data_IF_910926000150
#
_entry.id   IF_910926000150
#
_cell.length_a   1.000
_cell.length_b   1.000
_cell.length_c   1.000
_cell.angle_alpha   90.00
_cell.angle_beta   90.00
_cell.angle_gamma   90.00
#
_symmetry.space_group_name_H-M   'P 1'
#
loop_
_entity.id
_entity.type
_entity.pdbx_description
1 polymer ?
#
# COMPACT_ATOMS: atom_id res chain seq x y z
N UNK A 1 -38.49 -6.37 -26.97
CA UNK A 1 -37.55 -7.85 -26.22
C UNK A 1 -37.48 -8.79 -27.80
N UNK A 2 -36.61 -8.82 -28.36
CA UNK A 2 -35.89 -9.72 -29.27
C UNK A 2 -35.74 -11.41 -29.25
N UNK A 3 -37.02 -11.86 -28.52
CA UNK A 3 -36.94 -13.21 -28.61
C UNK A 3 -36.36 -13.87 -29.62
N UNK A 4 -35.11 -14.15 -29.92
CA UNK A 4 -34.59 -15.02 -29.98
C UNK A 4 -34.72 -16.48 -29.77
N UNK A 5 -34.79 -17.83 -30.65
CA UNK A 5 -34.56 -19.01 -30.11
C UNK A 5 -34.33 -19.94 -31.34
N UNK A 6 -33.21 -21.12 -30.57
CA UNK A 6 -31.94 -21.82 -31.03
C UNK A 6 -33.09 -23.07 -30.62
N UNK A 7 -32.63 -24.23 -31.52
CA UNK A 7 -32.59 -25.60 -31.17
C UNK A 7 -31.08 -25.85 -30.87
N UNK A 8 -30.55 -26.92 -29.96
CA UNK A 8 -29.29 -27.35 -29.32
C UNK A 8 -29.27 -28.58 -29.66
N UNK A 9 -29.30 -29.23 -30.43
CA UNK A 9 -29.17 -30.79 -30.56
C UNK A 9 -27.90 -31.16 -31.50
N UNK A 10 -27.47 -32.35 -30.30
CA UNK A 10 -25.87 -33.09 -30.81
C UNK A 10 -26.18 -34.54 -30.95
N UNK A 11 -25.47 -35.42 -31.04
CA UNK A 11 -25.25 -36.66 -31.45
C UNK A 11 -25.99 -37.49 -30.57
N UNK A 12 -25.60 -36.87 -28.76
CA UNK A 12 -25.67 -37.52 -28.00
C UNK A 12 -27.41 -37.20 -27.48
N UNK A 13 -28.05 -36.28 -28.21
CA UNK A 13 -29.07 -35.40 -27.90
C UNK A 13 -29.17 -34.00 -27.70
N UNK A 14 -30.52 -33.61 -27.54
CA UNK A 14 -30.82 -32.28 -27.91
C UNK A 14 -30.64 -31.68 -25.85
N UNK A 15 -30.13 -30.38 -25.77
CA UNK A 15 -30.02 -30.09 -24.76
C UNK A 15 -29.37 -28.14 -24.81
N UNK A 16 -29.64 -27.55 -24.20
CA UNK A 16 -29.53 -26.27 -24.32
C UNK A 16 -28.02 -26.01 -23.70
N UNK A 17 -27.23 -25.09 -24.38
CA UNK A 17 -25.88 -24.89 -23.42
C UNK A 17 -26.44 -24.09 -22.13
N UNK A 18 -25.16 -23.94 -21.54
CA UNK A 18 -24.94 -23.03 -20.31
C UNK A 18 -25.19 -21.37 -20.93
N UNK A 19 -26.13 -20.69 -19.66
CA UNK A 19 -26.88 -18.89 -19.99
C UNK A 19 -27.95 -19.45 -20.51
N UNK A 20 -28.85 -20.75 -21.52
CA UNK A 20 -29.64 -21.28 -21.80
C UNK A 20 -31.01 -21.48 -21.67
N UNK A 21 -32.00 -21.71 -21.13
CA UNK A 21 -33.27 -22.80 -20.91
C UNK A 21 -34.83 -23.44 -21.54
N UNK A 22 -34.78 -24.24 -21.27
CA UNK A 22 -35.50 -24.89 -22.46
C UNK A 22 -34.99 -26.05 -23.11
N UNK A 23 -36.08 -26.55 -24.01
CA UNK A 23 -36.20 -27.83 -24.10
C UNK A 23 -35.39 -28.78 -24.71
N UNK A 24 -34.24 -27.85 -25.18
CA UNK A 24 -33.26 -27.94 -26.03
C UNK A 24 -33.66 -28.49 -27.69
N UNK A 25 -34.85 -29.06 -28.06
CA UNK A 25 -34.98 -29.36 -29.21
C UNK A 25 -35.23 -28.33 -30.46
N UNK A 26 -36.56 -27.09 -30.12
CA UNK A 26 -37.41 -26.16 -30.53
C UNK A 26 -37.13 -24.80 -30.10
N UNK A 27 -36.86 -24.78 -28.55
CA UNK A 27 -36.67 -23.74 -27.49
C UNK A 27 -35.67 -23.36 -26.81
N UNK A 28 -34.21 -22.87 -26.86
CA UNK A 28 -33.73 -22.42 -26.04
C UNK A 28 -34.20 -20.81 -26.03
N UNK A 29 -34.47 -20.84 -24.68
CA UNK A 29 -33.90 -18.94 -24.51
C UNK A 29 -32.82 -18.30 -23.91
N UNK A 30 -32.62 -17.28 -23.85
CA UNK A 30 -32.05 -16.47 -22.98
C UNK A 30 -32.02 -16.86 -21.60
N UNK A 31 -30.92 -16.58 -20.57
CA UNK A 31 -31.87 -16.91 -19.28
C UNK A 31 -31.28 -14.91 -19.05
N UNK A 32 -31.90 -14.76 -18.08
CA UNK A 32 -31.91 -13.24 -17.56
C UNK A 32 -31.29 -12.91 -16.28
N UNK A 33 -29.87 -13.56 -16.29
CA UNK A 33 -29.42 -13.51 -14.64
C UNK A 33 -29.74 -12.44 -14.29
N UNK A 34 -30.11 -11.45 -15.24
CA UNK A 34 -30.26 -9.72 -14.24
C UNK A 34 -31.39 -9.65 -13.87
N UNK A 35 -32.53 -10.16 -14.28
CA UNK A 35 -34.11 -10.56 -13.82
C UNK A 35 -34.50 -11.47 -12.64
N UNK A 36 -33.89 -12.73 -12.79
CA UNK A 36 -33.61 -13.83 -12.09
C UNK A 36 -32.53 -13.50 -10.69
N UNK A 37 -31.64 -12.28 -10.79
CA UNK A 37 -30.75 -12.08 -9.97
C UNK A 37 -29.69 -13.11 -9.25
N UNK A 38 -29.19 -14.04 -10.19
CA UNK A 38 -28.20 -15.29 -9.90
C UNK A 38 -27.08 -14.26 -10.46
N UNK A 39 -26.95 -12.98 -10.58
CA UNK A 39 -25.64 -12.75 -11.04
C UNK A 39 -25.69 -10.99 -10.54
N UNK A 40 -24.48 -10.46 -10.59
CA UNK A 40 -24.02 -9.12 -10.28
C UNK A 40 -25.05 -8.51 -9.11
N UNK A 41 -25.28 -9.10 -7.92
CA UNK A 41 -25.79 -9.18 -6.81
C UNK A 41 -25.28 -7.68 -5.49
N UNK A 42 -24.27 -7.15 -6.05
CA UNK A 42 -23.62 -6.09 -5.70
C UNK A 42 -24.89 -4.51 -5.91
N UNK A 43 -24.44 -4.01 -4.68
CA UNK A 43 -25.69 -2.66 -4.57
C UNK A 43 -25.10 -1.64 -5.25
N UNK A 44 -23.72 -1.59 -6.01
CA UNK A 44 -23.35 -0.32 -6.88
C UNK A 44 -23.34 -1.42 -7.72
N UNK A 45 -23.59 -2.44 -9.02
CA UNK A 45 -23.24 -3.24 -10.18
C UNK A 45 -24.12 -2.77 -10.87
N UNK A 46 -23.91 -2.60 -11.88
CA UNK A 46 -24.75 -2.47 -13.20
C UNK A 46 -24.90 -3.99 -13.82
N UNK A 47 -25.78 -4.82 -13.72
CA UNK A 47 -26.26 -5.84 -15.12
C UNK A 47 -26.79 -5.95 -16.32
N UNK A 48 -26.11 -5.98 -17.48
CA UNK A 48 -26.59 -6.24 -18.86
C UNK A 48 -26.74 -7.76 -18.91
N UNK A 49 -28.14 -8.19 -19.60
CA UNK A 49 -28.20 -9.36 -20.09
C UNK A 49 -27.44 -9.09 -21.26
N UNK A 50 -27.11 -9.87 -21.92
CA UNK A 50 -26.86 -10.71 -23.46
C UNK A 50 -26.85 -11.72 -24.02
N UNK A 51 -26.77 -11.90 -24.72
CA UNK A 51 -27.38 -13.47 -25.55
C UNK A 51 -26.10 -14.77 -24.91
N UNK A 52 -26.87 -15.72 -24.23
CA UNK A 52 -25.68 -16.23 -23.53
C UNK A 52 -25.27 -16.05 -22.26
N UNK A 53 -25.51 -14.94 -21.69
CA UNK A 53 -23.95 -14.59 -20.93
C UNK A 53 -24.80 -13.18 -20.38
N UNK A 54 -24.31 -12.91 -19.27
CA UNK A 54 -24.48 -11.95 -18.30
C UNK A 54 -23.14 -10.92 -18.56
N UNK A 55 -23.27 -9.77 -18.71
CA UNK A 55 -21.55 -8.52 -18.39
C UNK A 55 -22.24 -8.05 -17.05
N UNK A 56 -21.65 -8.29 -16.22
CA UNK A 56 -21.38 -7.27 -14.60
C UNK A 56 -20.52 -6.10 -15.15
N UNK A 57 -21.00 -4.43 -14.74
CA UNK A 57 -20.13 -3.78 -14.81
C UNK A 57 -20.15 -2.90 -13.26
N UNK A 58 -19.22 -2.37 -12.55
CA UNK A 58 -19.58 -1.34 -11.53
C UNK A 58 -19.54 0.13 -11.84
N UNK A 59 -20.61 0.67 -11.05
CA UNK A 59 -20.66 1.73 -10.86
C UNK A 59 -19.25 3.27 -10.95
N UNK A 60 -19.35 4.24 -11.48
CA UNK A 60 -18.48 5.26 -10.78
C UNK A 60 -16.96 4.98 -11.28
N UNK A 61 -16.59 3.74 -12.11
CA UNK A 61 -15.23 3.42 -12.76
C UNK A 61 -14.56 2.66 -11.51
N UNK A 62 -14.90 2.01 -10.95
CA UNK A 62 -15.04 0.92 -9.87
C UNK A 62 -14.80 -0.25 -10.64
N UNK A 63 -14.10 -1.50 -9.47
CA UNK A 63 -13.49 -2.43 -10.35
C UNK A 63 -14.56 -3.57 -10.07
N UNK A 64 -14.94 -4.30 -11.10
CA UNK A 64 -15.86 -5.29 -10.72
C UNK A 64 -14.95 -7.00 -10.58
N UNK A 65 -15.07 -7.42 -9.62
CA UNK A 65 -14.53 -8.90 -9.39
C UNK A 65 -15.90 -10.02 -9.14
N UNK A 66 -15.50 -10.68 -10.12
CA UNK A 66 -16.49 -11.70 -10.69
C UNK A 66 -16.49 -12.79 -9.29
N UNK A 67 -15.88 -13.10 -8.84
CA UNK A 67 -15.42 -14.06 -7.69
C UNK A 67 -15.99 -14.27 -6.21
N UNK A 68 -15.84 -12.82 -6.23
CA UNK A 68 -16.43 -12.20 -4.85
C UNK A 68 -17.67 -11.28 -5.00
N UNK A 69 -18.32 -11.47 -6.25
CA UNK A 69 -19.41 -10.45 -7.21
C UNK A 69 -19.43 -9.24 -5.55
N UNK A 70 -18.16 -7.91 -5.71
CA UNK A 70 -17.72 -6.75 -5.83
C UNK A 70 -17.14 -5.92 -6.61
N UNK A 71 -17.52 -4.57 -6.18
CA UNK A 71 -16.85 -3.21 -6.60
C UNK A 71 -15.50 -3.03 -5.73
N UNK A 72 -14.56 -3.16 -6.04
CA UNK A 72 -13.39 -2.29 -5.88
C UNK A 72 -12.96 -0.72 -5.95
N UNK A 73 -12.54 0.02 -5.49
CA UNK A 73 -12.08 1.04 -5.79
C UNK A 73 -11.01 1.23 -6.50
N UNK A 74 -10.66 1.60 -7.45
CA UNK A 74 -9.00 2.09 -8.07
C UNK A 74 -8.40 2.70 -7.13
N UNK A 75 -8.79 3.49 -6.21
CA UNK A 75 -8.20 3.93 -4.89
C UNK A 75 -8.02 3.12 -3.85
N UNK A 76 -8.10 2.07 -3.93
CA UNK A 76 -7.33 1.09 -2.96
C UNK A 76 -6.23 1.88 -3.00
N UNK A 77 -5.67 3.12 -2.87
CA UNK A 77 -4.17 3.44 -1.97
C UNK A 77 -4.52 2.56 -1.13
N UNK A 78 -3.22 1.95 -0.38
CA UNK A 78 -3.01 1.48 0.69
C UNK A 78 -2.61 2.52 1.57
N UNK A 79 -3.16 3.45 1.88
CA UNK A 79 -2.65 5.26 2.45
C UNK A 79 -1.87 5.02 3.41
N UNK A 80 -0.73 4.53 3.05
CA UNK A 80 0.38 4.62 3.85
C UNK A 80 0.39 6.38 4.32
N UNK A 81 -0.05 6.81 5.01
CA UNK A 81 -0.48 7.68 5.51
C UNK A 81 1.12 8.22 5.82
N UNK A 82 1.34 10.02 5.76
CA UNK A 82 2.79 10.42 5.56
C UNK A 82 3.20 10.20 7.46
N UNK A 83 2.01 10.22 8.18
CA UNK A 83 2.51 9.60 9.54
C UNK A 83 3.36 8.77 9.48
N UNK A 84 3.04 7.51 9.17
CA UNK A 84 3.85 6.63 8.63
C UNK A 84 5.34 6.77 8.36
N UNK A 85 5.63 7.65 6.85
CA UNK A 85 6.88 8.05 6.88
C UNK A 85 7.40 8.55 7.63
N UNK A 86 6.81 9.24 8.54
CA UNK A 86 7.41 10.33 9.94
C UNK A 86 8.06 9.53 10.82
N UNK A 87 7.31 8.62 11.15
CA UNK A 87 7.24 7.44 12.38
C UNK A 87 8.63 6.77 11.71
N UNK A 88 8.68 6.16 10.92
CA UNK A 88 10.22 5.72 10.11
C UNK A 88 11.07 6.79 10.12
N UNK A 89 10.74 8.49 9.94
CA UNK A 89 12.16 8.89 9.85
C UNK A 89 12.53 9.59 11.54
N UNK A 90 11.51 9.70 11.93
CA UNK A 90 11.52 9.62 13.29
C UNK A 90 12.20 8.77 14.44
N UNK A 91 12.18 7.24 14.21
CA UNK A 91 12.44 6.13 14.31
C UNK A 91 13.87 5.58 14.23
N UNK A 92 14.24 6.35 12.57
CA UNK A 92 15.83 6.08 12.16
C UNK A 92 16.77 7.21 12.64
N UNK A 93 16.34 8.67 12.97
CA UNK A 93 16.86 9.42 13.12
C UNK A 93 17.30 9.55 14.96
N UNK A 94 16.24 8.77 15.79
CA UNK A 94 16.57 8.89 17.36
C UNK A 94 17.68 7.83 17.90
N UNK A 95 17.20 6.03 16.69
CA UNK A 95 18.94 5.25 16.55
C UNK A 95 20.16 6.49 16.46
N UNK A 96 19.67 6.53 14.92
CA UNK A 96 21.13 7.49 14.63
C UNK A 96 21.91 8.53 15.71
N UNK A 97 20.96 8.97 16.49
CA UNK A 97 21.28 10.15 17.45
C UNK A 97 22.13 9.27 18.70
N UNK A 98 21.01 8.03 19.16
CA UNK A 98 21.67 7.22 20.15
C UNK A 98 22.74 6.58 20.37
N UNK A 99 23.28 6.53 19.30
CA UNK A 99 24.36 5.30 18.34
C UNK A 99 25.51 6.77 18.28
N UNK A 100 25.26 7.82 17.84
CA UNK A 100 26.58 8.93 17.78
C UNK A 100 26.75 9.03 19.71
N UNK A 101 25.58 8.95 20.33
CA UNK A 101 26.27 9.15 21.74
C UNK A 101 26.45 8.45 22.36
N UNK A 102 26.71 7.03 22.33
CA UNK A 102 27.16 5.73 22.97
C UNK A 102 28.60 5.61 22.00
N UNK A 103 29.05 5.52 21.30
CA UNK A 103 30.01 5.85 20.27
C UNK A 103 30.82 7.24 20.81
N UNK A 104 30.53 8.57 20.57
CA UNK A 104 31.26 9.86 21.71
C UNK A 104 31.61 9.41 22.92
N UNK A 105 30.60 8.91 23.74
CA UNK A 105 30.75 8.30 25.15
C UNK A 105 31.95 7.38 25.08
N UNK A 106 31.60 6.18 24.23
CA UNK A 106 33.13 5.18 24.51
C UNK A 106 34.27 5.45 24.17
N UNK A 107 34.34 6.74 22.73
CA UNK A 107 35.97 7.06 22.85
C UNK A 107 36.12 8.40 23.96
N UNK A 108 35.48 8.98 24.87
CA UNK A 108 36.00 10.07 25.72
C UNK A 108 36.53 9.19 27.12
N UNK A 109 35.37 8.09 27.13
CA UNK A 109 36.12 7.09 28.28
C UNK A 109 37.09 6.67 28.03
N UNK A 110 37.10 6.04 26.95
CA UNK A 110 38.92 5.28 26.48
C UNK A 110 40.00 6.39 26.42
N UNK A 111 39.68 7.86 25.59
CA UNK A 111 40.68 8.65 26.13
C UNK A 111 40.77 8.87 27.83
N UNK A 112 39.86 8.94 28.59
CA UNK A 112 40.36 8.88 30.25
C UNK A 112 40.43 7.83 31.09
N UNK A 113 40.35 6.51 30.19
CA UNK A 113 40.80 5.33 30.81
C UNK A 113 42.08 5.15 30.39
N UNK A 114 42.84 4.79 29.30
CA UNK A 114 43.84 4.44 28.96
C UNK A 114 45.00 5.29 28.21
N UNK A 115 44.34 6.65 27.28
CA UNK A 115 45.09 7.40 26.97
C UNK A 115 46.03 8.39 28.08
N UNK A 116 45.37 8.64 28.79
CA UNK A 116 45.65 9.22 30.25
C UNK A 116 47.31 8.50 30.80
N UNK A 117 47.62 7.49 30.79
CA UNK A 117 48.95 7.02 30.50
C UNK A 117 50.31 7.14 29.63
N UNK A 118 49.73 7.62 28.19
CA UNK A 118 50.27 7.92 27.25
C UNK A 118 50.52 9.46 27.06
N UNK A 119 49.76 10.28 27.35
CA UNK A 119 49.45 11.98 27.29
C UNK A 119 50.52 12.36 28.14
N UNK A 120 50.54 11.46 29.66
CA UNK A 120 51.22 12.26 30.47
C UNK A 120 53.27 12.18 30.42
N UNK A 121 53.42 11.19 29.54
CA UNK A 121 55.14 11.49 29.18
C UNK A 121 55.34 12.49 27.57
N UNK A 122 54.13 13.18 27.40
CA UNK A 122 54.39 14.11 26.41
C UNK A 122 53.95 15.53 26.69
N UNK A 123 53.55 15.66 27.86
CA UNK A 123 53.36 17.30 28.32
C UNK A 123 53.98 18.09 29.29
N UNK A 124 54.78 18.83 28.78
CA UNK A 124 55.59 19.71 29.55
C UNK A 124 55.03 20.86 29.81
N UNK A 125 55.59 22.21 30.40
CA UNK A 125 54.23 22.76 31.06
C UNK A 125 54.65 23.91 30.33
N UNK A 126 53.69 24.20 29.02
CA UNK A 126 53.42 25.88 28.92
C UNK A 126 52.66 26.49 29.41
N UNK A 127 53.08 26.69 30.81
CA UNK A 127 53.19 27.98 32.29
C UNK A 127 54.19 29.26 31.74
N UNK A 128 54.41 29.77 31.27
CA UNK A 128 54.84 31.01 31.02
C UNK A 128 54.15 32.73 30.44
N UNK A 129 53.71 33.08 30.58
CA UNK A 129 52.64 34.41 29.86
C UNK A 129 52.04 35.49 30.26
N UNK A 130 52.83 36.48 30.83
CA UNK A 130 52.23 37.63 31.80
C UNK A 130 52.74 39.21 30.93
N UNK A 131 52.11 40.09 30.94
CA UNK A 131 50.65 40.54 32.22
C UNK A 131 49.86 40.91 31.08
N UNK A 132 48.59 41.60 31.63
CA UNK A 132 47.01 42.02 30.82
C UNK A 132 47.42 43.75 30.52
N UNK A 133 46.67 43.64 29.48
CA UNK A 133 46.39 45.68 29.29
C UNK A 133 44.55 45.37 29.12
N UNK A 134 43.92 47.07 29.21
CA UNK A 134 42.66 46.93 29.91
C UNK A 134 41.87 47.85 28.39
N UNK A 135 40.66 47.84 28.83
CA UNK A 135 39.80 49.01 27.45
C UNK A 135 40.01 48.38 26.24
N UNK A 136 38.81 48.34 24.98
CA UNK A 136 37.86 49.42 24.93
C UNK A 136 36.40 48.98 25.14
N UNK A 137 35.42 50.12 25.48
CA UNK A 137 34.06 50.22 25.02
C UNK A 137 34.14 50.63 23.96
N UNK A 138 32.55 50.84 23.35
CA UNK A 138 31.95 51.11 22.16
C UNK A 138 31.84 50.11 21.63
N UNK A 139 31.39 49.86 20.48
CA UNK A 139 30.04 49.96 20.30
C UNK A 139 28.90 49.65 20.79
N UNK A 140 28.02 49.74 22.04
CA UNK A 140 27.94 51.35 22.93
C UNK A 140 28.25 50.79 23.94
#
# INVERSE_FOLDING_TARGET
MNGRTYSACTADGCKCPDGFKGDGIHKCEDIDECKERTACQCKECNCKNTWGSYECGCSGGLLYMKEHDTCISKSAAAQVGWNFLWVVFFGLAAVGIAAYAVYKYRIRRYMDSEIRAIMAQYMPLENQGEIPSNSHHIEM
#
